data_IF_326470535031
#
_entry.id   IF_326470535031
#
_cell.length_a   1.000
_cell.length_b   1.000
_cell.length_c   1.000
_cell.angle_alpha   90.00
_cell.angle_beta   90.00
_cell.angle_gamma   90.00
#
_symmetry.space_group_name_H-M   'P 1'
#
loop_
_entity.id
_entity.type
_entity.pdbx_description
1 polymer ?
#
# COMPACT_ATOMS: atom_id res chain seq x y z
N UNK A 1 12.74 -10.92 -12.68
CA UNK A 1 12.84 -10.02 -11.76
C UNK A 1 12.76 -8.43 -13.18
N UNK A 2 11.64 -8.05 -13.26
CA UNK A 2 11.66 -6.36 -14.54
C UNK A 2 11.55 -5.68 -13.39
N UNK A 3 12.17 -4.52 -13.91
CA UNK A 3 12.55 -3.02 -13.37
C UNK A 3 11.70 -2.36 -14.96
N UNK A 4 11.56 -1.27 -13.51
CA UNK A 4 10.22 -0.39 -14.54
C UNK A 4 11.28 0.61 -15.39
N UNK A 5 11.15 0.53 -16.64
CA UNK A 5 11.89 1.61 -17.48
C UNK A 5 11.58 3.04 -16.95
N UNK A 6 10.10 3.20 -16.67
CA UNK A 6 10.00 5.01 -16.34
C UNK A 6 9.71 4.74 -14.79
N UNK A 7 10.18 5.08 -13.63
CA UNK A 7 10.04 5.49 -12.60
C UNK A 7 9.04 6.39 -11.93
N UNK A 8 8.50 7.28 -13.00
CA UNK A 8 7.78 8.34 -12.59
C UNK A 8 6.28 7.87 -12.27
N UNK A 9 5.81 6.90 -12.94
CA UNK A 9 4.47 6.26 -12.29
C UNK A 9 4.48 5.80 -11.31
N UNK A 10 5.63 5.30 -10.33
CA UNK A 10 5.84 4.53 -9.43
C UNK A 10 5.90 6.00 -8.50
N UNK A 11 6.55 6.41 -8.34
CA UNK A 11 6.91 8.18 -7.95
C UNK A 11 6.20 8.79 -7.25
N UNK A 12 4.88 9.06 -8.49
CA UNK A 12 4.35 9.85 -8.20
C UNK A 12 3.50 9.67 -7.39
N UNK A 13 2.80 8.46 -7.04
CA UNK A 13 2.11 8.28 -6.07
C UNK A 13 2.49 7.96 -4.50
N UNK A 14 4.03 7.29 -4.67
CA UNK A 14 4.25 6.92 -3.19
C UNK A 14 4.80 8.45 -2.40
N UNK A 15 5.23 9.45 -3.23
CA UNK A 15 5.38 10.60 -2.89
C UNK A 15 4.52 11.22 -2.12
N UNK A 16 2.98 10.77 -2.27
CA UNK A 16 1.83 11.55 -2.41
C UNK A 16 1.47 10.52 -0.96
N UNK A 17 2.03 9.44 -0.78
CA UNK A 17 1.27 8.43 -0.03
C UNK A 17 2.71 8.55 1.48
N UNK A 18 3.98 8.96 1.19
CA UNK A 18 4.93 9.69 2.20
C UNK A 18 4.09 11.13 2.79
N UNK A 19 3.31 11.71 2.30
CA UNK A 19 2.83 12.77 2.44
C UNK A 19 1.94 12.35 3.72
N UNK A 20 0.54 11.12 3.42
CA UNK A 20 -0.20 10.79 4.17
C UNK A 20 0.22 9.97 5.57
N UNK A 21 1.34 9.50 5.27
CA UNK A 21 1.56 8.95 6.60
C UNK A 21 2.08 9.60 7.82
N UNK A 22 1.63 10.77 7.78
CA UNK A 22 1.77 12.24 8.74
C UNK A 22 0.48 11.54 9.50
N UNK A 23 -0.74 11.57 8.71
CA UNK A 23 -2.03 12.18 9.28
C UNK A 23 -2.73 10.11 9.25
N UNK A 24 -1.96 9.58 8.84
CA UNK A 24 -2.40 8.01 8.88
C UNK A 24 -0.37 6.97 8.86
N UNK A 25 -0.85 6.72 10.47
CA UNK A 25 0.40 5.86 10.71
C UNK A 25 0.42 4.22 10.25
N UNK A 26 -1.06 4.11 10.07
CA UNK A 26 -1.25 2.25 10.00
C UNK A 26 0.00 1.88 8.91
N UNK A 27 0.35 3.16 7.62
CA UNK A 27 0.69 2.68 6.58
C UNK A 27 2.65 3.23 6.33
N UNK A 28 2.71 3.62 7.52
CA UNK A 28 3.97 4.32 7.54
C UNK A 28 5.14 3.26 7.29
N UNK A 29 4.73 1.92 7.47
CA UNK A 29 5.88 0.76 7.58
C UNK A 29 5.97 0.85 6.02
N UNK A 30 4.70 0.26 5.43
CA UNK A 30 4.65 0.08 3.69
C UNK A 30 5.29 1.18 3.10
N UNK A 31 4.89 2.84 3.22
CA UNK A 31 5.70 3.49 2.31
C UNK A 31 7.05 3.82 2.56
N UNK A 32 7.17 3.75 3.95
CA UNK A 32 8.91 3.69 4.11
C UNK A 32 9.88 2.51 3.21
N UNK A 33 9.28 1.11 3.40
CA UNK A 33 9.95 0.19 2.71
C UNK A 33 9.70 0.53 1.09
N UNK A 34 8.83 1.34 0.30
CA UNK A 34 8.64 1.58 -0.41
C UNK A 34 9.31 2.86 -1.53
N UNK A 35 9.83 3.55 -0.25
CA UNK A 35 10.26 4.91 -0.32
C UNK A 35 11.93 4.47 -0.68
N UNK A 36 12.56 3.60 -0.28
CA UNK A 36 13.64 2.89 -0.32
C UNK A 36 14.37 2.65 -1.90
N UNK A 37 12.88 1.85 -2.98
CA UNK A 37 13.07 1.89 -3.97
C UNK A 37 12.44 2.74 -5.20
N UNK A 38 12.82 4.33 -4.69
CA UNK A 38 12.30 5.27 -5.70
C UNK A 38 13.22 5.42 -7.07
N UNK A 39 14.83 4.79 -7.02
CA UNK A 39 15.51 5.54 -8.12
C UNK A 39 15.89 4.47 -8.81
N UNK A 40 14.67 2.75 -8.37
CA UNK A 40 15.13 1.91 -9.29
C UNK A 40 13.89 0.88 -8.84
N UNK A 41 12.38 1.37 -8.95
CA UNK A 41 11.28 0.37 -8.94
C UNK A 41 11.45 -0.74 -10.07
N UNK A 42 10.65 -2.10 -8.78
CA UNK A 42 9.99 -3.05 -9.62
C UNK A 42 8.75 -3.16 -10.06
N UNK A 43 8.77 -3.91 -10.39
CA UNK A 43 7.12 -4.28 -11.13
C UNK A 43 6.40 -4.71 -9.90
N UNK A 44 7.34 -5.64 -8.83
CA UNK A 44 6.19 -6.42 -7.57
C UNK A 44 5.87 -4.71 -6.52
N UNK A 45 7.32 -3.88 -6.59
CA UNK A 45 6.60 -2.70 -6.17
C UNK A 45 5.94 -1.83 -6.31
N UNK A 46 5.70 -1.79 -7.22
CA UNK A 46 4.65 -1.10 -7.91
C UNK A 46 2.93 -1.61 -8.30
N UNK A 47 2.79 -3.03 -8.01
CA UNK A 47 2.13 -3.98 -7.53
C UNK A 47 1.53 -3.97 -5.83
N UNK A 48 2.89 -3.28 -5.36
CA UNK A 48 2.55 -3.12 -3.71
C UNK A 48 2.37 -1.49 -3.54
N UNK A 49 2.96 -0.61 -3.99
CA UNK A 49 2.05 0.44 -4.28
C UNK A 49 0.69 0.57 -4.56
N UNK A 50 0.34 0.19 -5.25
CA UNK A 50 -1.10 0.21 -6.06
C UNK A 50 -2.10 -0.65 -4.88
N UNK A 51 -1.47 -1.51 -4.16
CA UNK A 51 -2.60 -2.20 -3.25
C UNK A 51 -2.84 -1.35 -2.28
N UNK A 52 -1.46 -0.40 -1.74
CA UNK A 52 -1.69 0.30 -0.52
C UNK A 52 -3.05 1.24 -1.28
N UNK A 53 -2.40 2.32 -2.24
CA UNK A 53 -3.62 3.27 -2.83
C UNK A 53 -5.06 2.50 -2.59
N UNK A 54 -5.10 1.17 -3.12
CA UNK A 54 -6.68 0.33 -3.42
C UNK A 54 -6.54 0.45 -1.46
N UNK A 55 -6.08 0.01 -0.72
CA UNK A 55 -6.24 -0.28 0.90
C UNK A 55 -6.57 1.19 1.59
N UNK A 56 -6.44 2.50 0.89
CA UNK A 56 -6.53 4.00 1.38
C UNK A 56 -8.16 3.96 0.89
N UNK A 57 -8.39 4.04 -0.40
CA UNK A 57 -9.92 3.92 -1.21
C UNK A 57 -10.88 3.48 -0.24
N UNK A 58 -10.56 2.28 -0.39
CA UNK A 58 -11.65 1.05 0.54
C UNK A 58 -11.81 1.31 2.23
N UNK A 59 -10.92 2.50 2.45
CA UNK A 59 -11.18 2.68 4.12
C UNK A 59 -10.48 3.75 4.14
N UNK A 60 -11.86 4.78 4.31
CA UNK A 60 -11.53 6.46 4.76
C UNK A 60 -11.84 5.78 6.29
N UNK A 61 -12.11 4.99 6.88
CA UNK A 61 -11.74 4.76 8.16
C UNK A 61 -11.50 3.27 9.04
N UNK A 62 -11.01 2.42 8.05
CA UNK A 62 -11.03 0.69 8.67
C UNK A 62 -9.66 1.01 9.04
N UNK A 63 -9.03 1.39 9.81
CA UNK A 63 -8.00 1.59 10.60
C UNK A 63 -8.12 -0.15 11.00
N UNK A 64 -6.72 -0.82 10.75
CA UNK A 64 -6.53 -2.49 11.33
C UNK A 64 -6.48 -2.79 12.61
N UNK A 65 -8.37 -3.05 12.29
CA UNK A 65 -8.70 -3.30 14.01
C UNK A 65 -7.91 -4.75 14.65
N UNK A 66 -6.68 -4.80 15.11
CA UNK A 66 -6.49 -6.04 16.00
C UNK A 66 -6.85 -5.98 17.26
N UNK A 67 -8.02 -6.54 17.01
CA UNK A 67 -8.88 -6.56 18.38
C UNK A 67 -8.20 -7.52 18.66
N UNK A 68 -7.88 -7.55 20.07
CA UNK A 68 -7.17 -8.46 20.71
C UNK A 68 -8.55 -9.68 21.41
N UNK A 69 -9.54 -9.93 20.50
CA UNK A 69 -10.79 -10.82 21.30
C UNK A 69 -10.69 -11.32 20.02
N UNK A 70 -10.30 -13.11 20.13
CA UNK A 70 -10.71 -14.11 18.97
C UNK A 70 -12.17 -14.03 18.80
N UNK A 71 -12.54 -13.71 17.08
CA UNK A 71 -14.14 -13.71 16.85
C UNK A 71 -13.46 -14.13 15.63
N UNK A 72 -13.47 -15.12 15.06
CA UNK A 72 -13.01 -16.11 13.95
C UNK A 72 -14.30 -15.98 12.90
N UNK A 73 -14.15 -14.79 12.03
CA UNK A 73 -14.95 -14.69 10.80
C UNK A 73 -13.90 -13.78 9.92
N UNK A 74 -13.24 -14.37 9.16
CA UNK A 74 -12.07 -14.03 8.35
C UNK A 74 -13.48 -13.90 7.08
N UNK A 75 -13.85 -12.87 6.52
CA UNK A 75 -14.40 -12.72 5.26
C UNK A 75 -13.46 -12.69 4.23
N UNK A 76 -13.17 -13.06 3.64
CA UNK A 76 -12.59 -13.34 2.11
C UNK A 76 -13.78 -12.92 1.08
N UNK A 77 -13.57 -11.60 0.50
CA UNK A 77 -13.95 -11.56 -1.11
C UNK A 77 -13.56 -12.03 -2.04
N UNK A 78 -13.63 -13.08 -3.04
CA UNK A 78 -13.08 -13.29 -4.25
C UNK A 78 -14.03 -12.72 -5.68
N UNK A 79 -13.34 -12.06 -5.77
CA UNK A 79 -13.40 -11.79 -6.94
C UNK A 79 -12.87 -12.00 -8.53
N UNK A 80 -13.59 -13.03 -9.06
CA UNK A 80 -13.47 -13.65 -10.34
C UNK A 80 -14.28 -12.90 -11.11
N UNK A 81 -13.74 -12.44 -12.07
CA UNK A 81 -14.36 -12.36 -13.51
C UNK A 81 -12.61 -12.05 -14.51
#
# INVERSE_FOLDING_TARGET
MIVLKDPSPYQRPVGRLLYLTITRPDISFVIQNLSQFMHSPKQSHMEAATSVVKYIKQSPRMGILMSSTASSKLHAYCDAD
#
